data_IF_483736332821
#
_entry.id   IF_483736332821
#
_cell.length_a   1.000
_cell.length_b   1.000
_cell.length_c   1.000
_cell.angle_alpha   90.00
_cell.angle_beta   90.00
_cell.angle_gamma   90.00
#
_symmetry.space_group_name_H-M   'P 1'
#
loop_
_entity.id
_entity.type
_entity.pdbx_description
1 polymer ?
#
# COMPACT_ATOMS: atom_id res chain seq x y z
N UNK A 1 -29.17 -1.89 2.15
CA UNK A 1 -28.44 -2.76 1.63
C UNK A 1 -26.88 -1.61 1.96
N UNK A 2 -25.90 -2.04 1.32
CA UNK A 2 -24.66 -1.45 1.25
C UNK A 2 -24.15 -0.91 -0.26
N UNK A 3 -23.58 0.23 -0.58
CA UNK A 3 -24.26 0.17 -1.93
C UNK A 3 -22.37 0.03 -2.26
N UNK A 4 -21.09 0.14 -1.32
CA UNK A 4 -20.11 -0.53 -1.27
C UNK A 4 -18.79 -1.09 -0.52
N UNK A 5 -18.18 -1.36 -0.12
CA UNK A 5 -17.17 -1.82 0.48
C UNK A 5 -15.79 -1.12 0.00
N UNK A 6 -15.16 -1.12 0.54
CA UNK A 6 -13.66 -0.55 1.11
C UNK A 6 -12.56 -1.58 1.79
N UNK A 7 -11.91 -2.46 0.96
CA UNK A 7 -11.15 -3.07 1.66
C UNK A 7 -9.74 -2.81 1.90
N UNK A 8 -9.12 -3.50 3.01
CA UNK A 8 -8.12 -3.51 3.11
C UNK A 8 -7.64 -4.54 4.56
N UNK A 9 -6.51 -5.05 4.28
CA UNK A 9 -5.60 -5.97 5.35
C UNK A 9 -4.67 -5.47 5.84
N UNK A 10 -4.25 -5.28 7.01
CA UNK A 10 -2.76 -5.01 7.68
C UNK A 10 -2.44 -6.76 7.84
N UNK A 11 -0.96 -6.61 7.90
CA UNK A 11 -0.25 -7.36 8.34
C UNK A 11 -0.70 -7.25 10.30
N UNK A 12 -1.21 -8.35 10.93
CA UNK A 12 -1.12 -7.76 12.38
C UNK A 12 0.15 -7.68 13.38
N UNK A 13 0.21 -7.45 14.16
CA UNK A 13 1.17 -7.57 15.76
C UNK A 13 2.50 -8.60 15.46
N UNK A 14 2.58 -9.32 14.76
CA UNK A 14 3.72 -10.16 14.37
C UNK A 14 4.65 -9.51 13.49
N UNK A 15 4.58 -8.73 12.72
CA UNK A 15 5.74 -7.98 11.74
C UNK A 15 6.43 -7.12 12.55
N UNK A 16 6.13 -7.13 14.01
CA UNK A 16 6.69 -6.18 15.04
C UNK A 16 7.89 -7.53 15.81
N UNK A 17 7.64 -8.80 15.92
CA UNK A 17 8.13 -9.94 16.26
C UNK A 17 8.36 -10.86 15.74
N UNK A 18 9.06 -10.79 14.07
CA UNK A 18 9.93 -11.28 13.29
C UNK A 18 9.51 -12.48 12.62
N UNK A 19 8.35 -12.45 13.10
CA UNK A 19 7.57 -14.16 12.65
C UNK A 19 7.16 -13.71 10.67
N UNK A 20 7.50 -13.39 10.33
CA UNK A 20 7.32 -13.29 8.70
C UNK A 20 6.26 -14.17 8.17
N UNK A 21 6.28 -15.83 8.09
CA UNK A 21 5.71 -16.87 7.69
C UNK A 21 4.16 -16.48 8.05
N UNK A 22 3.85 -16.94 9.49
CA UNK A 22 3.01 -16.57 10.32
C UNK A 22 1.75 -15.32 10.03
N UNK A 23 2.76 -14.22 9.59
CA UNK A 23 2.03 -12.69 9.61
C UNK A 23 1.70 -12.96 8.36
N UNK A 24 2.30 -13.60 7.38
CA UNK A 24 1.13 -13.77 5.90
C UNK A 24 -0.02 -14.42 5.75
N UNK A 25 0.04 -15.79 6.26
CA UNK A 25 -0.96 -16.47 6.34
C UNK A 25 -2.12 -16.14 7.20
N UNK A 26 -1.69 -15.42 8.43
CA UNK A 26 -3.04 -14.73 8.91
C UNK A 26 -3.33 -13.46 8.27
N UNK A 27 -2.79 -12.82 7.38
CA UNK A 27 -3.31 -11.72 6.48
C UNK A 27 -4.13 -11.76 5.11
N UNK A 28 -2.95 -13.25 4.91
CA UNK A 28 -4.53 -13.84 3.62
C UNK A 28 -5.63 -14.42 4.21
N UNK A 29 -5.46 -15.21 5.16
CA UNK A 29 -6.87 -15.49 5.53
C UNK A 29 -8.10 -14.48 5.89
N UNK A 30 -7.32 -12.83 6.84
CA UNK A 30 -8.56 -12.04 7.02
C UNK A 30 -9.00 -11.73 5.46
N UNK A 31 -8.43 -11.64 4.59
CA UNK A 31 -8.33 -11.04 3.37
C UNK A 31 -9.34 -12.50 2.54
N UNK A 32 -9.56 -13.48 2.79
CA UNK A 32 -10.12 -14.33 2.18
C UNK A 32 -12.07 -14.47 3.03
N UNK A 33 -12.02 -13.99 4.07
CA UNK A 33 -13.31 -14.07 5.15
C UNK A 33 -14.15 -12.67 4.19
N UNK A 34 -13.15 -11.85 4.40
CA UNK A 34 -13.55 -10.37 3.37
C UNK A 34 -14.00 -10.81 2.14
N UNK A 35 -13.30 -11.54 1.51
CA UNK A 35 -13.99 -11.47 -0.04
C UNK A 35 -14.91 -12.81 -0.04
N UNK A 36 -15.29 -13.46 1.42
CA UNK A 36 -16.39 -14.65 1.25
C UNK A 36 -17.50 -13.96 1.47
N UNK A 37 -17.11 -12.27 2.36
CA UNK A 37 -18.38 -11.41 2.32
C UNK A 37 -19.00 -10.93 1.54
N UNK A 38 -17.79 -10.65 1.06
CA UNK A 38 -18.06 -9.79 -0.31
C UNK A 38 -18.83 -10.23 -1.44
N UNK A 39 -18.26 -11.86 -1.45
CA UNK A 39 -18.74 -12.81 -2.52
C UNK A 39 -20.70 -12.86 -2.08
N UNK A 40 -20.69 -13.02 -1.30
CA UNK A 40 -22.32 -13.20 -0.53
C UNK A 40 -23.32 -12.06 -0.51
N UNK A 41 -23.04 -10.93 -0.24
CA UNK A 41 -23.41 -9.87 -0.70
C UNK A 41 -23.28 -9.66 -2.10
N UNK A 42 -22.45 -10.03 -2.96
CA UNK A 42 -22.68 -9.44 -4.05
C UNK A 42 -23.58 -10.69 -4.87
N UNK A 43 -23.72 -11.69 -4.56
CA UNK A 43 -25.18 -12.86 -4.75
C UNK A 43 -26.48 -12.72 -4.09
N UNK A 44 -26.29 -11.63 -3.41
CA UNK A 44 -27.79 -11.68 -2.87
C UNK A 44 -28.24 -10.38 -3.46
N UNK A 45 -27.12 -9.76 -4.51
CA UNK A 45 -27.42 -8.57 -5.43
C UNK A 45 -27.39 -6.78 -4.50
N UNK A 46 -26.99 -7.05 -3.34
CA UNK A 46 -27.04 -6.18 -2.55
C UNK A 46 -25.59 -5.21 -2.47
N UNK A 47 -24.84 -5.67 -2.91
CA UNK A 47 -23.19 -5.17 -3.40
C UNK A 47 -23.27 -4.67 -4.68
N UNK A 48 -22.79 -3.65 -4.67
CA UNK A 48 -22.93 -2.81 -6.05
C UNK A 48 -21.32 -2.46 -6.46
N UNK A 49 -19.95 -2.47 -5.72
CA UNK A 49 -18.93 -2.03 -5.92
C UNK A 49 -18.33 -2.37 -4.69
N UNK A 50 -16.47 -3.19 -5.07
CA UNK A 50 -15.74 -3.88 -4.20
C UNK A 50 -14.10 -2.92 -4.51
N UNK A 51 -13.82 -2.12 -3.64
CA UNK A 51 -12.70 -1.61 -3.69
C UNK A 51 -11.71 -2.33 -2.53
N UNK A 52 -10.64 -2.90 -3.25
CA UNK A 52 -9.32 -3.30 -2.32
C UNK A 52 -8.57 -2.70 -2.66
N UNK A 53 -7.67 -2.51 -1.38
CA UNK A 53 -6.20 -1.86 -1.44
C UNK A 53 -5.36 -3.07 -1.04
N UNK A 54 -4.92 -2.70 -2.45
CA UNK A 54 -3.30 -3.72 -2.78
C UNK A 54 -2.06 -3.06 -2.38
N UNK A 55 -0.88 -3.61 -3.10
CA UNK A 55 0.44 -2.96 -3.21
C UNK A 55 0.59 -3.64 -4.76
N UNK A 56 1.59 -2.60 -5.24
CA UNK A 56 2.37 -2.52 -6.53
C UNK A 56 2.80 -4.16 -6.75
N UNK A 57 2.60 -4.93 -7.92
CA UNK A 57 3.22 -6.06 -8.60
C UNK A 57 4.64 -5.56 -9.12
N UNK A 58 5.45 -6.48 -9.26
CA UNK A 58 6.79 -6.23 -10.11
C UNK A 58 6.36 -6.73 -11.64
N UNK A 59 6.83 -5.34 -12.24
CA UNK A 59 6.90 -5.41 -13.80
C UNK A 59 7.36 -6.69 -14.32
N UNK A 60 8.13 -7.80 -13.57
CA UNK A 60 8.38 -8.48 -14.72
C UNK A 60 8.58 -10.06 -13.54
N UNK A 61 7.13 -10.80 -13.13
CA UNK A 61 7.19 -11.92 -12.63
C UNK A 61 7.89 -13.07 -12.43
N UNK A 62 9.15 -13.12 -14.01
CA UNK A 62 9.78 -14.17 -14.35
C UNK A 62 11.12 -13.99 -13.21
N UNK A 63 11.20 -12.42 -12.89
CA UNK A 63 12.25 -12.17 -12.12
C UNK A 63 12.17 -12.68 -10.60
N UNK A 64 12.42 -13.82 -10.55
CA UNK A 64 12.04 -14.58 -8.88
C UNK A 64 12.38 -13.32 -7.85
N UNK A 65 12.63 -12.36 -8.42
CA UNK A 65 12.86 -11.00 -7.02
C UNK A 65 12.04 -11.13 -5.68
N UNK A 66 12.87 -11.57 -4.46
CA UNK A 66 11.78 -11.64 -3.44
C UNK A 66 10.90 -10.61 -2.96
N UNK A 67 10.31 -10.89 -3.12
CA UNK A 67 9.11 -9.49 -2.70
C UNK A 67 9.20 -9.81 -1.08
N UNK A 68 8.56 -8.16 0.06
CA UNK A 68 8.46 -8.59 1.41
C UNK A 68 6.66 -9.38 1.12
N UNK A 69 7.08 -10.00 2.58
CA UNK A 69 6.02 -11.57 2.49
C UNK A 69 4.59 -10.34 2.56
N UNK A 70 4.13 -8.87 2.86
CA UNK A 70 2.85 -8.14 2.95
C UNK A 70 2.57 -8.06 1.61
N UNK A 71 3.50 -8.00 0.39
CA UNK A 71 3.12 -7.74 -0.88
C UNK A 71 2.70 -9.38 -1.17
N UNK A 72 3.47 -10.15 -1.12
CA UNK A 72 2.47 -11.52 -1.62
C UNK A 72 1.45 -12.22 -0.84
N UNK A 73 1.03 -11.63 0.60
CA UNK A 73 -0.18 -11.69 1.27
C UNK A 73 -1.61 -10.62 0.25
N UNK A 74 -1.51 -9.59 0.03
CA UNK A 74 -2.19 -9.14 -0.76
C UNK A 74 -2.32 -9.10 -2.18
N UNK A 75 -1.23 -9.80 -2.95
CA UNK A 75 -1.12 -10.83 -4.10
C UNK A 75 -2.07 -11.90 -4.08
N UNK A 76 -1.93 -12.60 -3.30
CA UNK A 76 -2.89 -13.39 -2.67
C UNK A 76 -4.44 -13.31 -2.98
N UNK A 77 -4.58 -12.13 -2.14
CA UNK A 77 -5.92 -11.97 -2.05
C UNK A 77 -6.59 -11.16 -3.24
N UNK A 78 -5.85 -10.46 -3.68
CA UNK A 78 -6.18 -10.29 -5.50
C UNK A 78 -6.83 -11.15 -6.02
N UNK A 79 -5.86 -12.43 -6.35
CA UNK A 79 -5.76 -13.77 -7.01
C UNK A 79 -7.46 -14.23 -6.71
N UNK A 80 -7.30 -14.61 -5.02
CA UNK A 80 -8.81 -14.78 -4.70
C UNK A 80 -9.78 -14.11 -5.45
N UNK A 81 -9.98 -12.71 -5.28
CA UNK A 81 -11.35 -11.79 -5.68
C UNK A 81 -11.34 -12.62 -7.21
N UNK A 82 -10.41 -12.85 -7.63
CA UNK A 82 -10.11 -12.96 -8.93
C UNK A 82 -11.09 -14.26 -9.12
N UNK A 83 -10.57 -15.81 -8.87
CA UNK A 83 -10.98 -16.56 -8.83
C UNK A 83 -12.90 -16.89 -8.33
N UNK A 84 -12.69 -16.01 -7.22
CA UNK A 84 -14.38 -16.19 -6.88
C UNK A 84 -15.30 -15.14 -7.89
N UNK A 85 -14.96 -14.93 -8.94
CA UNK A 85 -15.36 -14.39 -9.97
C UNK A 85 -16.07 -12.67 -9.61
N UNK A 86 -15.61 -11.97 -8.45
CA UNK A 86 -15.40 -10.82 -9.14
C UNK A 86 -15.29 -9.76 -9.45
N UNK A 87 -13.99 -9.76 -10.44
CA UNK A 87 -13.59 -9.04 -10.90
C UNK A 87 -14.02 -7.50 -11.45
N UNK A 88 -15.39 -8.10 -12.02
CA UNK A 88 -16.05 -7.20 -12.92
C UNK A 88 -16.55 -6.29 -11.62
N UNK A 89 -16.84 -6.67 -10.63
CA UNK A 89 -17.57 -5.61 -9.44
C UNK A 89 -16.49 -5.30 -8.55
N UNK A 90 -15.39 -5.41 -8.66
CA UNK A 90 -13.97 -5.04 -8.01
C UNK A 90 -13.20 -4.24 -9.13
N UNK A 91 -12.50 -3.20 -8.16
CA UNK A 91 -11.42 -2.52 -8.25
C UNK A 91 -10.29 -2.28 -7.77
N UNK A 92 -9.38 -2.91 -8.01
CA UNK A 92 -7.79 -2.92 -7.15
C UNK A 92 -7.09 -1.42 -7.48
N UNK A 93 -7.19 -0.85 -6.59
CA UNK A 93 -5.99 0.39 -6.06
C UNK A 93 -4.24 -0.45 -5.35
N UNK A 94 -3.71 0.40 -5.98
CA UNK A 94 -2.38 -0.38 -5.29
C UNK A 94 -1.49 1.40 -5.04
N UNK A 95 -1.64 1.51 -4.11
CA UNK A 95 -1.03 2.81 -3.46
C UNK A 95 0.59 2.53 -3.73
N UNK A 96 1.15 3.77 -3.50
CA UNK A 96 2.80 3.48 -3.29
C UNK A 96 3.16 3.58 -2.14
N UNK A 97 4.33 4.15 -1.87
CA UNK A 97 4.65 4.10 -0.48
C UNK A 97 3.73 5.30 0.26
N UNK A 98 3.39 5.48 1.28
CA UNK A 98 3.18 6.54 2.08
C UNK A 98 3.55 8.01 2.73
N UNK A 99 3.32 8.83 2.68
CA UNK A 99 4.67 9.84 3.05
C UNK A 99 4.52 9.61 4.67
N UNK A 100 3.43 9.32 5.41
CA UNK A 100 2.83 9.16 6.57
C UNK A 100 3.70 8.00 7.50
N UNK A 101 4.21 7.44 6.35
CA UNK A 101 5.63 6.40 6.79
C UNK A 101 6.84 7.17 7.81
N UNK A 102 7.04 8.00 7.16
CA UNK A 102 8.12 9.49 7.47
C UNK A 102 7.68 9.86 9.37
N UNK A 103 6.93 9.82 9.55
CA UNK A 103 6.51 10.42 11.02
C UNK A 103 5.86 8.67 11.76
N UNK A 104 5.59 7.86 10.79
CA UNK A 104 5.75 6.40 12.01
C UNK A 104 6.67 6.27 12.73
N UNK A 105 6.32 5.15 13.94
CA UNK A 105 7.30 4.72 14.91
C UNK A 105 8.01 3.44 14.00
N UNK A 106 7.98 3.28 12.81
CA UNK A 106 8.16 2.03 11.96
C UNK A 106 9.83 2.46 12.57
N UNK A 107 10.74 0.98 12.79
CA UNK A 107 12.05 1.46 12.90
C UNK A 107 13.32 1.32 11.79
N UNK A 108 13.58 2.85 11.02
CA UNK A 108 14.68 3.00 9.93
C UNK A 108 13.91 3.59 9.24
N UNK A 109 12.58 4.20 9.29
CA UNK A 109 12.19 5.18 8.42
C UNK A 109 11.43 6.40 8.82
N UNK A 110 11.37 6.35 9.99
CA UNK A 110 11.31 8.02 10.93
C UNK A 110 12.44 8.74 11.04
N UNK A 111 11.75 10.18 10.11
CA UNK A 111 13.02 11.04 10.50
C UNK A 111 13.14 11.74 11.51
N UNK A 112 14.60 11.96 11.87
CA UNK A 112 15.44 11.88 12.83
C UNK A 112 15.67 13.41 12.86
N UNK A 113 16.27 14.18 13.76
CA UNK A 113 17.24 16.01 14.09
C UNK A 113 18.13 15.98 12.89
N UNK A 114 19.00 14.89 12.19
CA UNK A 114 19.36 15.61 11.35
C UNK A 114 19.54 14.09 9.82
N UNK A 115 18.69 12.79 9.93
CA UNK A 115 18.47 11.89 9.07
C UNK A 115 17.43 11.82 8.52
N UNK A 116 17.12 12.24 7.05
CA UNK A 116 15.87 11.58 6.27
C UNK A 116 16.04 10.15 5.82
N UNK A 117 15.60 9.11 6.13
CA UNK A 117 15.57 7.79 5.86
C UNK A 117 15.07 7.11 4.52
N UNK A 118 15.73 6.60 3.93
CA UNK A 118 15.19 6.39 2.63
C UNK A 118 15.59 4.79 2.25
N UNK A 119 14.49 3.83 1.66
CA UNK A 119 14.95 2.50 1.36
C UNK A 119 15.43 2.57 -0.43
N UNK A 120 15.30 3.52 -1.19
CA UNK A 120 15.97 3.65 -2.55
C UNK A 120 17.32 4.57 -2.25
N UNK A 121 18.29 4.04 -3.49
CA UNK A 121 19.00 4.88 -3.58
C UNK A 121 19.19 6.64 -3.90
N UNK A 122 19.75 7.77 -3.64
CA UNK A 122 19.53 9.19 -3.11
C UNK A 122 19.07 9.56 -4.32
N UNK A 123 19.78 8.97 -5.44
CA UNK A 123 19.33 9.53 -7.01
C UNK A 123 18.14 8.61 -8.06
N UNK A 124 17.57 8.34 -7.34
CA UNK A 124 16.61 7.45 -7.45
C UNK A 124 15.46 7.93 -7.67
N UNK A 125 14.29 7.94 -8.23
CA UNK A 125 13.04 8.61 -8.50
C UNK A 125 12.37 7.40 -7.34
N UNK A 126 11.44 7.80 -6.72
CA UNK A 126 10.60 7.46 -5.45
C UNK A 126 9.32 7.99 -5.41
N UNK A 127 8.45 7.07 -5.61
CA UNK A 127 6.50 7.18 -6.14
C UNK A 127 6.10 7.21 -4.51
N UNK A 128 5.81 8.20 -3.97
CA UNK A 128 5.02 8.73 -2.52
C UNK A 128 2.76 8.70 -2.89
N UNK A 129 2.15 9.06 -1.96
CA UNK A 129 1.50 9.16 -1.95
C UNK A 129 0.81 9.45 -0.55
N UNK A 130 -0.34 10.27 -0.42
CA UNK A 130 -0.79 10.69 1.02
C UNK A 130 -1.69 9.88 0.95
N UNK A 131 -2.28 9.47 2.36
CA UNK A 131 -3.14 8.26 2.70
C UNK A 131 -4.36 8.99 2.88
N UNK A 132 -4.86 10.20 2.47
CA UNK A 132 -5.90 10.99 2.41
C UNK A 132 -6.18 11.00 0.84
N UNK A 133 -5.23 10.67 -0.13
CA UNK A 133 -5.33 10.73 -1.77
C UNK A 133 -5.75 9.30 -2.13
N UNK A 134 -6.20 8.58 -1.02
CA UNK A 134 -6.26 7.08 -1.40
C UNK A 134 -7.66 6.87 -0.75
N UNK A 135 -8.44 7.76 -0.07
CA UNK A 135 -9.51 8.08 0.35
C UNK A 135 -10.05 9.16 -1.14
N UNK A 136 -9.69 10.09 -1.57
CA UNK A 136 -9.73 10.83 -2.55
C UNK A 136 -10.20 9.45 -3.73
N UNK A 137 -9.08 9.20 -4.60
CA UNK A 137 -9.16 7.94 -5.13
C UNK A 137 -10.32 6.93 -5.11
N UNK A 138 -10.44 6.36 -3.66
CA UNK A 138 -11.47 5.30 -3.05
C UNK A 138 -13.26 5.84 -3.70
N UNK A 139 -13.11 7.41 -2.91
CA UNK A 139 -14.40 8.05 -3.43
C UNK A 139 -14.57 8.07 -5.28
N UNK A 140 -13.73 8.31 -6.34
CA UNK A 140 -14.07 8.61 -7.09
C UNK A 140 -13.72 7.14 -7.74
N UNK A 141 -13.80 6.70 -7.34
CA UNK A 141 -14.23 4.61 -7.80
C UNK A 141 -15.78 4.64 -7.98
N UNK A 142 -16.14 5.17 -6.24
CA UNK A 142 -17.42 4.79 -6.17
C UNK A 142 -18.19 5.79 -6.83
N UNK A 143 -18.06 6.56 -7.13
CA UNK A 143 -18.82 8.14 -7.75
C UNK A 143 -18.89 7.71 -9.40
N UNK A 144 -17.97 6.84 -9.78
CA UNK A 144 -17.81 6.28 -11.41
C UNK A 144 -17.46 5.00 -11.81
N UNK A 145 -18.68 3.97 -11.02
CA UNK A 145 -18.76 3.10 -10.66
C UNK A 145 -17.95 2.52 -12.48
N UNK A 146 -18.68 2.59 -13.53
CA UNK A 146 -18.80 1.89 -15.02
C UNK A 146 -17.29 2.39 -15.67
N UNK A 147 -16.25 3.37 -15.06
CA UNK A 147 -15.41 3.46 -15.39
C UNK A 147 -14.24 2.42 -14.60
N UNK A 148 -14.38 2.07 -13.79
CA UNK A 148 -13.32 1.48 -12.75
C UNK A 148 -13.82 -0.23 -12.17
N UNK A 149 -14.91 -0.32 -12.37
CA UNK A 149 -15.21 -2.00 -12.81
C UNK A 149 -14.15 -2.78 -13.42
N UNK A 150 -13.82 -3.74 -12.70
CA UNK A 150 -12.73 -4.96 -12.96
C UNK A 150 -11.18 -4.42 -13.07
N UNK A 151 -11.11 -2.69 -13.03
CA UNK A 151 -10.14 -2.43 -13.02
C UNK A 151 -9.09 -1.94 -12.11
N UNK A 152 -7.29 -2.54 -11.93
CA UNK A 152 -6.50 -2.77 -11.27
C UNK A 152 -5.28 -1.53 -11.47
N UNK A 153 -4.89 -0.51 -10.57
CA UNK A 153 -4.54 0.52 -10.66
C UNK A 153 -3.31 0.93 -9.56
N UNK A 154 -2.18 1.19 -10.30
CA UNK A 154 -1.18 1.84 -9.36
C UNK A 154 -1.64 3.51 -9.68
N UNK A 155 -1.81 3.40 -8.29
CA UNK A 155 -1.40 5.58 -7.84
C UNK A 155 -0.61 5.92 -7.18
N UNK A 156 -0.24 6.79 -7.28
CA UNK A 156 0.78 7.87 -6.66
C UNK A 156 0.34 8.85 -6.50
N UNK A 157 0.89 10.08 -6.04
CA UNK A 157 0.58 11.37 -5.66
C UNK A 157 1.85 12.40 -6.33
N UNK A 158 3.41 11.91 -5.88
CA UNK A 158 4.68 12.61 -6.05
C UNK A 158 5.59 11.43 -6.72
N UNK A 159 6.37 11.69 -7.62
CA UNK A 159 7.92 11.62 -7.33
C UNK A 159 9.09 12.23 -7.55
N UNK A 160 9.63 11.86 -6.69
CA UNK A 160 11.06 12.45 -5.95
C UNK A 160 12.10 11.72 -5.68
N UNK A 161 13.00 12.09 -6.14
CA UNK A 161 14.23 11.42 -5.66
C UNK A 161 14.38 11.92 -4.25
N UNK A 162 15.40 10.84 -3.17
CA UNK A 162 15.50 11.12 -2.27
C UNK A 162 15.85 12.44 -1.36
N UNK A 163 16.72 12.65 -2.14
CA UNK A 163 17.45 14.31 -1.97
C UNK A 163 16.52 15.41 -2.57
N UNK A 164 15.56 15.30 -2.70
CA UNK A 164 14.94 16.28 -3.24
C UNK A 164 13.59 16.41 -2.22
N UNK A 165 13.02 14.83 -1.40
CA UNK A 165 12.25 14.52 -0.47
C UNK A 165 12.68 15.05 0.71
N UNK A 166 14.19 14.92 1.34
CA UNK A 166 15.26 15.75 2.33
C UNK A 166 15.19 16.78 2.22
N UNK A 167 15.24 17.97 0.79
CA UNK A 167 15.30 19.30 0.78
C UNK A 167 13.78 19.68 0.94
N UNK A 168 12.52 19.04 0.80
CA UNK A 168 11.93 19.63 0.89
C UNK A 168 10.94 19.78 2.37
N UNK A 169 11.32 18.21 2.85
CA UNK A 169 11.12 18.37 4.41
C UNK A 169 11.84 19.42 4.92
N UNK A 170 12.98 19.81 4.91
CA UNK A 170 13.97 20.63 5.20
C UNK A 170 13.25 21.85 5.46
N UNK A 171 13.03 22.60 4.36
CA UNK A 171 12.03 23.45 3.89
C UNK A 171 10.74 24.05 4.57
N UNK A 172 9.83 22.80 4.58
CA UNK A 172 8.72 23.36 4.85
C UNK A 172 8.89 23.14 7.25
N UNK A 173 9.95 22.52 7.46
CA UNK A 173 10.50 22.78 8.86
C UNK A 173 11.50 23.23 9.68
N UNK A 174 12.39 24.36 8.66
CA UNK A 174 13.62 24.89 8.66
C UNK A 174 13.62 25.56 9.71
N UNK A 175 12.36 26.08 10.62
CA UNK A 175 12.19 26.93 12.09
C UNK A 175 12.44 25.66 13.18
N UNK A 176 12.20 24.89 13.30
CA UNK A 176 12.46 23.47 14.00
C UNK A 176 13.74 22.95 14.19
N UNK A 177 14.45 22.03 13.11
CA UNK A 177 15.06 21.16 12.92
C UNK A 177 15.96 21.71 11.95
N UNK A 178 17.44 21.09 12.32
CA UNK A 178 18.90 21.11 12.08
C UNK A 178 18.99 20.49 10.71
N UNK A 179 19.62 20.96 9.70
CA UNK A 179 19.84 20.32 8.32
C UNK A 179 19.76 18.69 8.37
N UNK A 180 18.91 18.04 7.26
CA UNK A 180 18.79 16.66 7.74
C UNK A 180 19.64 16.20 6.33
N UNK A 181 20.50 15.14 6.20
CA UNK A 181 20.46 14.65 5.53
C UNK A 181 20.05 13.22 4.94
N UNK A 182 19.40 13.07 3.64
CA UNK A 182 19.04 11.64 2.91
C UNK A 182 20.29 10.20 3.50
N UNK A 183 19.70 9.38 4.19
CA UNK A 183 20.62 7.98 4.21
C UNK A 183 19.81 6.99 3.87
N UNK A 184 20.48 6.30 3.09
CA UNK A 184 19.63 5.04 3.01
C UNK A 184 20.23 3.82 3.58
N UNK A 185 18.45 3.78 3.90
CA UNK A 185 18.90 2.48 5.07
C UNK A 185 19.30 1.23 4.65
N UNK A 186 20.00 0.59 5.45
CA UNK A 186 20.60 -0.74 5.03
C UNK A 186 19.38 -1.60 4.85
N UNK A 187 19.26 -2.84 4.26
CA UNK A 187 18.64 -3.20 3.90
C UNK A 187 18.14 -4.21 5.09
N UNK A 188 19.63 -4.98 5.88
CA UNK A 188 19.24 -5.59 6.99
C UNK A 188 18.13 -5.02 8.22
N UNK A 189 18.09 -4.13 7.97
CA UNK A 189 17.32 -3.73 9.25
C UNK A 189 15.53 -3.41 8.75
N UNK A 190 15.70 -4.10 7.62
CA UNK A 190 13.91 -3.49 6.99
C UNK A 190 13.18 -4.95 6.96
N UNK A 191 14.13 -6.31 7.51
CA UNK A 191 13.81 -7.35 7.66
C UNK A 191 12.73 -7.53 8.93
#
# INVERSE_FOLDING_TARGET
GVYGIFGNTTPTKGWVLGRGSMVREYEIEQGRNLVDVVKQLADLGTLKHFVFSSVCKPKDPLKNEPAPGHFTSKWNIEEYILINGLKKLSTILRPVSYFENFDSDLPGVKISESIFPGIVHKDKVWQTIAVDDVGLWTRAVFEHPKRFWGESMNIAGEEMTGQEMAALWQKINSKESPSVRYTMVPRKLMN
#
